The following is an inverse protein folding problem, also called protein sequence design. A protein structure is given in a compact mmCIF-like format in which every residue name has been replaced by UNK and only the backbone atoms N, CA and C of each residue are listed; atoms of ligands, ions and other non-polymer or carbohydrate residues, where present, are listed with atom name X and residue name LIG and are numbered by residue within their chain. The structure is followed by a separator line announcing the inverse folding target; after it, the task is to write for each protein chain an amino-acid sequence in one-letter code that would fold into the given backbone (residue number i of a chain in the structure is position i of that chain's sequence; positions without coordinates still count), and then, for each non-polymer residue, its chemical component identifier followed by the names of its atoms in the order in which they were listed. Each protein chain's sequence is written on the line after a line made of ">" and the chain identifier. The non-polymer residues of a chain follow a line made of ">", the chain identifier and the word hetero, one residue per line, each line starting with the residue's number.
data_IF_335896562918
#
_entry.id   IF_335896562918
#
_cell.length_a   1.000
_cell.length_b   1.000
_cell.length_c   1.000
_cell.angle_alpha   90.00
_cell.angle_beta   90.00
_cell.angle_gamma   90.00
#
_symmetry.space_group_name_H-M   'P 1'
#
loop_
_entity.id
_entity.type
_entity.pdbx_description
1 polymer ?
#
# COMPACT_ATOMS: atom_id res chain seq x y z
N UNK A 1 45.01 4.25 -5.17
CA UNK A 1 44.48 5.74 -5.08
C UNK A 1 43.58 6.18 -6.49
N UNK A 2 42.29 6.59 -6.49
CA UNK A 2 42.07 7.25 -6.83
C UNK A 2 40.84 7.40 -6.58
N UNK A 3 40.06 8.61 -6.32
CA UNK A 3 39.37 9.53 -5.39
C UNK A 3 37.71 8.98 -6.05
N UNK A 4 36.92 8.12 -4.82
CA UNK A 4 35.27 8.84 -4.48
C UNK A 4 35.16 9.94 -4.49
N UNK A 5 34.23 10.31 -5.69
CA UNK A 5 33.11 11.26 -5.66
C UNK A 5 31.70 10.67 -5.37
N UNK A 6 31.49 9.84 -4.25
CA UNK A 6 30.04 9.40 -4.41
C UNK A 6 29.04 10.53 -4.26
N UNK A 7 28.32 11.48 -5.02
CA UNK A 7 27.60 12.73 -5.05
C UNK A 7 26.42 12.08 -4.37
N UNK A 8 26.34 12.14 -3.30
CA UNK A 8 25.04 12.37 -2.10
C UNK A 8 24.13 12.98 -2.41
N UNK A 9 22.94 12.31 -3.44
CA UNK A 9 21.85 13.33 -3.73
C UNK A 9 20.92 12.79 -2.62
N UNK A 10 20.68 14.35 -1.73
CA UNK A 10 19.94 14.37 -0.91
C UNK A 10 18.33 13.42 -1.54
N UNK A 11 17.36 12.48 -0.87
CA UNK A 11 16.10 11.50 -1.41
C UNK A 11 15.86 12.79 -0.94
N UNK A 12 14.69 13.77 -1.93
CA UNK A 12 13.39 14.44 -1.21
C UNK A 12 12.52 13.51 -0.52
N UNK A 13 12.79 13.48 0.77
CA UNK A 13 11.12 13.21 1.61
C UNK A 13 10.32 14.08 1.70
N UNK A 14 8.99 13.87 0.74
CA UNK A 14 7.89 14.82 0.79
C UNK A 14 7.93 15.74 2.16
N UNK A 15 8.61 15.29 3.24
CA UNK A 15 8.71 15.57 4.52
C UNK A 15 9.06 16.57 5.06
N UNK A 16 10.35 16.70 4.36
CA UNK A 16 11.78 16.86 4.62
C UNK A 16 12.40 18.60 3.85
N UNK A 17 11.58 19.68 4.71
CA UNK A 17 12.31 20.83 4.09
C UNK A 17 13.97 21.18 5.08
N UNK A 18 14.95 21.23 3.82
CA UNK A 18 16.43 21.11 4.47
C UNK A 18 16.64 22.57 5.62
N UNK A 19 16.91 22.31 6.78
CA UNK A 19 17.27 23.27 7.10
C UNK A 19 18.91 23.84 6.98
N UNK A 20 19.04 25.19 7.48
CA UNK A 20 20.59 25.72 6.71
C UNK A 20 21.57 24.91 8.05
N UNK A 21 22.84 24.12 7.10
CA UNK A 21 23.78 23.86 7.52
C UNK A 21 24.66 25.14 9.01
N UNK A 22 24.16 24.35 9.95
CA UNK A 22 25.51 25.52 10.97
C UNK A 22 26.41 24.36 11.88
N UNK A 23 27.55 24.07 11.45
CA UNK A 23 28.50 23.76 12.89
C UNK A 23 28.18 23.75 14.29
N UNK A 24 28.45 23.10 14.61
CA UNK A 24 29.44 23.35 16.41
C UNK A 24 28.66 22.63 17.53
N UNK A 25 29.19 21.56 17.60
CA UNK A 25 28.97 21.05 19.05
C UNK A 25 27.81 21.19 19.47
N UNK A 26 26.64 20.24 19.66
CA UNK A 26 25.55 20.00 20.93
C UNK A 26 24.56 19.34 20.53
N UNK A 27 24.35 18.25 21.36
CA UNK A 27 23.35 17.12 21.93
C UNK A 27 22.36 17.08 20.57
N UNK A 28 22.78 15.44 20.00
CA UNK A 28 21.41 15.02 18.72
C UNK A 28 20.47 15.36 19.71
N UNK A 29 19.36 16.04 19.08
CA UNK A 29 17.90 17.05 19.76
C UNK A 29 17.37 15.42 19.17
N UNK A 30 16.62 14.14 19.80
CA UNK A 30 15.93 13.55 18.79
C UNK A 30 15.10 14.52 17.97
N UNK A 31 14.46 14.35 17.09
CA UNK A 31 13.57 15.42 16.12
C UNK A 31 12.44 14.82 16.91
N UNK A 32 11.63 16.47 17.70
CA UNK A 32 10.38 16.20 18.15
C UNK A 32 9.62 15.98 17.09
N UNK A 33 8.69 15.14 16.93
CA UNK A 33 7.74 14.91 15.70
C UNK A 33 7.20 16.47 15.71
N UNK A 34 7.03 17.20 14.70
CA UNK A 34 6.28 18.39 14.64
C UNK A 34 4.82 17.51 13.92
N UNK A 35 3.90 18.34 14.83
CA UNK A 35 2.46 17.79 14.30
C UNK A 35 2.19 19.29 13.07
N UNK A 36 2.38 18.60 11.73
CA UNK A 36 2.60 19.19 10.22
C UNK A 36 0.96 18.41 10.21
N UNK A 37 0.56 19.95 9.62
CA UNK A 37 -1.31 19.36 9.28
C UNK A 37 -1.20 18.47 8.32
N UNK A 38 -2.34 17.35 8.54
CA UNK A 38 -2.71 16.26 7.02
C UNK A 38 -2.32 16.79 5.94
N UNK A 39 -1.33 17.05 5.08
CA UNK A 39 -1.10 17.61 3.50
C UNK A 39 -1.40 16.38 2.87
N UNK A 40 -2.25 16.68 2.44
CA UNK A 40 -2.74 15.18 0.72
C UNK A 40 -1.86 15.39 0.02
N UNK A 41 -1.34 13.95 -0.15
CA UNK A 41 0.02 14.27 -0.75
C UNK A 41 -0.61 13.48 -2.06
N UNK A 42 0.19 14.05 -3.34
CA UNK A 42 -0.53 13.74 -4.40
C UNK A 42 -0.06 12.05 -4.76
N UNK A 43 -1.31 11.08 -4.25
CA UNK A 43 -1.05 9.98 -4.78
C UNK A 43 -0.62 9.26 -6.65
N UNK A 44 0.64 8.33 -6.47
CA UNK A 44 1.25 8.00 -7.68
C UNK A 44 1.97 6.97 -7.26
N UNK A 45 2.43 6.11 -8.46
CA UNK A 45 3.78 5.63 -7.95
C UNK A 45 5.02 5.87 -8.10
N UNK A 46 5.53 5.99 -6.83
CA UNK A 46 7.03 6.17 -6.33
C UNK A 46 8.20 5.44 -6.76
N UNK A 47 7.90 4.33 -6.96
CA UNK A 47 9.18 3.11 -7.12
C UNK A 47 10.06 3.33 -8.04
N UNK A 48 11.08 2.93 -8.13
CA UNK A 48 11.99 2.26 -7.22
C UNK A 48 12.77 2.93 -6.03
N UNK A 49 12.26 4.04 -6.01
CA UNK A 49 12.75 5.27 -5.13
C UNK A 49 13.18 5.08 -3.69
N UNK A 50 13.78 5.51 -2.62
CA UNK A 50 13.72 5.43 -1.63
C UNK A 50 13.05 6.12 -1.15
N UNK A 51 11.76 5.50 -0.42
CA UNK A 51 10.51 6.45 -0.05
C UNK A 51 10.10 6.11 1.40
N UNK A 52 9.37 7.12 2.08
CA UNK A 52 8.91 7.18 3.26
C UNK A 52 7.84 7.70 3.27
N UNK A 53 6.56 7.33 3.85
CA UNK A 53 5.63 7.68 3.77
C UNK A 53 4.32 7.67 5.04
N UNK A 54 3.40 8.39 5.43
CA UNK A 54 2.44 8.10 6.63
C UNK A 54 1.39 6.86 5.96
N UNK A 55 1.69 5.71 5.89
CA UNK A 55 1.03 4.35 5.10
C UNK A 55 -0.58 4.85 5.63
N UNK A 56 -0.90 4.73 6.89
CA UNK A 56 -2.20 5.47 7.17
C UNK A 56 -3.05 6.43 6.71
N UNK A 57 -2.52 7.94 6.74
CA UNK A 57 -3.02 8.48 6.11
C UNK A 57 -3.51 8.58 4.51
N UNK A 58 -2.25 8.00 3.76
CA UNK A 58 -2.51 8.04 2.15
C UNK A 58 -3.33 6.97 1.80
N UNK A 59 -3.35 5.98 2.75
CA UNK A 59 -4.43 4.62 2.64
C UNK A 59 -5.94 5.20 2.76
N UNK A 60 -6.39 5.84 3.70
CA UNK A 60 -7.33 6.38 4.30
C UNK A 60 -7.80 7.83 3.11
N UNK A 61 -6.38 8.64 2.63
CA UNK A 61 -6.79 9.25 1.93
C UNK A 61 -7.73 8.90 0.33
N UNK A 62 -6.77 7.49 -0.17
CA UNK A 62 -7.28 6.92 -1.46
C UNK A 62 -8.98 6.60 -1.71
N UNK A 63 -9.23 7.08 -2.62
CA UNK A 63 -10.57 6.92 -3.25
C UNK A 63 -11.04 6.27 -4.54
N UNK A 64 -9.52 5.69 -4.85
CA UNK A 64 -9.44 5.16 -5.99
C UNK A 64 -9.58 3.23 -5.93
N UNK A 65 -10.32 2.28 -6.71
CA UNK A 65 -10.26 1.18 -5.98
C UNK A 65 -8.85 0.31 -6.01
N UNK A 66 -8.07 0.50 -7.39
CA UNK A 66 -6.62 0.22 -7.00
C UNK A 66 -6.21 1.41 -7.33
N UNK A 67 -4.66 1.46 -6.64
CA UNK A 67 -3.50 2.66 -7.12
C UNK A 67 -2.14 2.11 -7.06
N UNK A 68 -1.32 1.84 -7.87
CA UNK A 68 -0.13 1.61 -7.11
C UNK A 68 0.27 2.92 -6.46
N UNK A 69 1.27 2.60 -5.12
CA UNK A 69 2.06 3.46 -4.68
C UNK A 69 3.54 3.58 -5.31
N UNK A 70 3.95 2.32 -4.81
CA UNK A 70 5.56 1.73 -4.63
C UNK A 70 5.87 0.58 -5.70
N UNK A 71 6.42 0.42 -7.02
CA UNK A 71 6.39 -0.91 -7.75
C UNK A 71 7.61 -0.91 -7.95
N UNK A 72 8.70 -1.87 -7.06
CA UNK A 72 10.45 -2.34 -7.25
C UNK A 72 10.47 -3.53 -8.14
N UNK A 73 11.37 -4.08 -7.58
CA UNK A 73 12.22 -5.09 -8.54
C UNK A 73 11.02 -6.33 -7.82
N UNK A 74 10.87 -6.65 -6.63
CA UNK A 74 10.81 -7.57 -5.74
C UNK A 74 9.07 -7.86 -5.03
N UNK A 75 8.36 -6.42 -5.22
CA UNK A 75 7.31 -6.13 -4.47
C UNK A 75 6.59 -5.15 -4.56
N UNK A 76 5.61 -5.26 -5.10
CA UNK A 76 4.71 -3.54 -5.40
C UNK A 76 3.90 -3.10 -3.95
N UNK A 77 3.27 -2.51 -3.62
CA UNK A 77 2.51 -1.79 -2.53
C UNK A 77 1.52 -0.63 -3.23
N UNK A 78 0.07 -1.06 -3.56
CA UNK A 78 -0.93 -0.73 -3.50
C UNK A 78 -1.77 -0.41 -2.67
N UNK A 79 -2.62 1.03 -3.00
CA UNK A 79 -3.80 1.24 -1.96
C UNK A 79 -5.33 0.96 -2.95
N UNK A 80 -6.26 0.63 -1.91
CA UNK A 80 -7.16 -0.22 -2.34
C UNK A 80 -8.45 0.88 -1.17
N UNK A 81 -9.82 1.09 -2.20
CA UNK A 81 -10.96 1.49 -1.86
C UNK A 81 -11.95 0.92 -1.77
N UNK A 82 -12.47 -0.18 -1.27
CA UNK A 82 -13.83 -0.83 -1.78
C UNK A 82 -14.90 -0.44 -1.22
N UNK A 83 -15.83 -0.18 -2.16
CA UNK A 83 -17.49 0.77 -1.39
C UNK A 83 -18.12 -0.37 -0.75
N UNK A 84 -19.18 0.06 -0.03
CA UNK A 84 -20.01 -0.81 0.80
C UNK A 84 -20.73 -2.01 -0.28
N UNK A 85 -20.34 -3.45 -0.19
CA UNK A 85 -21.40 -4.47 -0.56
C UNK A 85 -20.58 -4.85 -1.44
N UNK A 86 -19.52 -3.86 -2.24
CA UNK A 86 -18.27 -3.97 -3.33
C UNK A 86 -17.12 -5.62 -2.86
N UNK A 87 -16.70 -6.25 -3.34
CA UNK A 87 -15.52 -7.26 -3.30
C UNK A 87 -14.59 -6.93 -4.30
N UNK A 88 -12.99 -7.68 -3.92
CA UNK A 88 -11.95 -7.12 -4.61
C UNK A 88 -11.91 -8.19 -5.97
N UNK A 89 -12.77 -9.18 -5.67
CA UNK A 89 -12.75 -9.87 -6.64
C UNK A 89 -12.48 -11.73 -6.85
N UNK A 90 -12.73 -12.51 -7.14
CA UNK A 90 -12.07 -13.79 -6.89
C UNK A 90 -11.34 -13.95 -7.46
N UNK A 91 -9.85 -13.86 -6.95
CA UNK A 91 -8.49 -14.14 -7.58
C UNK A 91 -7.50 -15.42 -7.02
N UNK A 92 -7.03 -15.23 -7.86
CA UNK A 92 -5.58 -16.37 -7.13
C UNK A 92 -4.30 -16.24 -7.90
N UNK A 93 -2.99 -15.92 -6.96
CA UNK A 93 -2.11 -15.63 -7.96
C UNK A 93 -0.78 -17.10 -7.69
N UNK A 94 -0.71 -17.51 -8.85
CA UNK A 94 -0.09 -18.95 -8.25
C UNK A 94 1.82 -18.86 -7.84
N UNK A 95 2.16 -17.83 -8.17
CA UNK A 95 3.72 -17.36 -8.19
C UNK A 95 4.25 -16.20 -7.29
N UNK A 96 3.36 -15.88 -6.65
CA UNK A 96 3.48 -14.50 -5.51
C UNK A 96 2.51 -14.92 -4.17
N UNK A 97 3.16 -14.20 -3.14
CA UNK A 97 2.91 -13.82 -1.79
C UNK A 97 1.58 -12.79 -1.88
N UNK A 98 0.75 -12.23 -1.07
CA UNK A 98 0.27 -11.01 -0.97
C UNK A 98 0.12 -11.06 0.75
N UNK A 99 0.44 -9.85 1.21
CA UNK A 99 -0.27 -9.49 2.20
C UNK A 99 -1.07 -8.14 2.73
N UNK A 100 -2.31 -8.18 3.24
CA UNK A 100 -3.33 -6.84 2.88
C UNK A 100 -3.26 -6.62 4.60
N UNK A 101 -3.12 -4.96 4.51
CA UNK A 101 -3.90 -4.66 5.80
C UNK A 101 -5.03 -3.60 5.73
N UNK A 102 -5.75 -3.59 6.74
CA UNK A 102 -6.88 -2.95 6.49
C UNK A 102 -6.49 -1.54 7.88
N UNK A 103 -6.99 -0.11 6.85
CA UNK A 103 -6.86 1.05 7.87
C UNK A 103 -8.08 1.47 8.59
N UNK A 104 -8.99 1.17 7.66
CA UNK A 104 -10.33 1.45 7.90
C UNK A 104 -11.71 0.95 7.43
N UNK A 105 -12.39 0.14 8.23
CA UNK A 105 -13.84 -0.60 7.21
C UNK A 105 -14.03 -1.84 8.37
N UNK A 106 -14.88 -2.68 7.62
CA UNK A 106 -14.54 -3.61 8.31
C UNK A 106 -15.04 -4.87 6.92
N UNK A 107 -14.33 -5.91 6.78
CA UNK A 107 -14.45 -7.25 5.95
C UNK A 107 -14.93 -8.61 6.08
N UNK A 108 -15.35 -9.57 5.20
CA UNK A 108 -14.75 -10.75 5.69
C UNK A 108 -13.98 -10.96 4.29
N UNK A 109 -13.44 -11.67 4.94
CA UNK A 109 -12.09 -12.40 3.86
C UNK A 109 -12.22 -14.18 4.07
N UNK A 110 -12.34 -14.31 2.55
CA UNK A 110 -12.53 -15.73 2.07
C UNK A 110 -11.29 -16.50 1.52
N UNK A 111 -10.75 -17.42 1.94
CA UNK A 111 -9.64 -17.89 0.93
C UNK A 111 -9.73 -19.75 1.28
N UNK A 112 -9.24 -20.17 0.20
CA UNK A 112 -9.18 -21.64 0.17
C UNK A 112 -8.71 -22.29 -1.00
N UNK A 113 -8.14 -24.07 -1.41
CA UNK A 113 -7.36 -24.85 -2.27
C UNK A 113 -8.12 -24.58 -3.12
N UNK A 114 -9.53 -24.10 -3.43
CA UNK A 114 -10.04 -24.81 -4.62
C UNK A 114 -11.36 -23.31 -4.50
N UNK A 115 -11.60 -23.18 -6.12
CA UNK A 115 -12.07 -21.51 -6.34
C UNK A 115 -13.78 -22.21 -6.24
N UNK A 116 -14.08 -23.20 -5.84
CA UNK A 116 -15.73 -23.08 -5.61
C UNK A 116 -15.82 -23.56 -3.78
N UNK A 117 -14.82 -23.88 -2.98
CA UNK A 117 -14.43 -24.08 -1.54
C UNK A 117 -13.80 -23.20 -1.30
N UNK A 118 -14.31 -22.01 -0.55
CA UNK A 118 -13.17 -21.18 0.79
C UNK A 118 -13.38 -21.45 1.92
N UNK A 119 -12.75 -22.21 2.22
CA UNK A 119 -13.44 -22.83 4.02
C UNK A 119 -13.13 -22.09 4.49
N UNK A 120 -11.84 -21.28 4.43
CA UNK A 120 -11.03 -20.45 5.44
C UNK A 120 -11.73 -18.90 5.22
N UNK A 121 -12.42 -18.70 6.56
CA UNK A 121 -13.72 -17.49 6.56
C UNK A 121 -13.24 -16.30 7.48
N UNK A 122 -12.86 -15.34 7.42
CA UNK A 122 -12.75 -13.98 8.83
C UNK A 122 -13.65 -12.76 8.39
N UNK A 123 -13.67 -12.75 9.35
CA UNK A 123 -13.94 -10.91 9.60
C UNK A 123 -12.79 -10.21 9.97
N UNK A 124 -12.94 -9.36 9.19
CA UNK A 124 -11.50 -8.32 9.36
C UNK A 124 -12.18 -7.05 9.49
N UNK A 125 -11.44 -6.39 10.26
CA UNK A 125 -11.42 -4.74 10.57
C UNK A 125 -10.44 -3.92 10.65
N UNK A 126 -10.76 -2.74 11.07
CA UNK A 126 -9.26 -1.34 11.76
C UNK A 126 -8.32 -2.53 11.81
N UNK A 127 -6.77 -2.29 12.04
CA UNK A 127 -5.80 -2.75 12.37
C UNK A 127 -5.39 -4.18 11.69
N UNK A 128 -6.51 -5.30 11.20
CA UNK A 128 -6.05 -6.66 10.91
C UNK A 128 -5.40 -6.25 9.50
N UNK A 129 -4.23 -7.39 9.98
CA UNK A 129 -3.56 -7.63 8.71
C UNK A 129 -3.79 -9.32 8.67
N UNK A 130 -4.05 -9.66 7.09
CA UNK A 130 -3.54 -11.05 6.38
C UNK A 130 -2.60 -11.47 5.14
N UNK A 131 -2.93 -12.23 5.61
CA UNK A 131 -1.49 -13.15 4.07
C UNK A 131 -2.37 -13.92 3.32
N UNK A 132 -2.04 -14.26 2.11
CA UNK A 132 -2.74 -14.53 1.07
C UNK A 132 -1.31 -15.48 0.66
N UNK A 133 -1.05 -16.87 0.99
CA UNK A 133 0.19 -17.27 0.14
C UNK A 133 -0.20 -17.84 -1.42
N UNK A 134 0.57 -17.67 -1.88
CA UNK A 134 0.59 -18.42 -3.61
C UNK A 134 -0.22 -19.63 -3.98
N UNK A 135 -1.08 -19.63 -4.59
CA UNK A 135 -1.83 -20.96 -4.96
C UNK A 135 -3.13 -20.65 -4.44
N UNK A 136 -3.36 -19.63 -3.21
CA UNK A 136 -4.94 -20.33 -2.59
C UNK A 136 -5.72 -19.10 -3.73
N UNK A 137 -7.10 -19.60 -3.49
CA UNK A 137 -7.82 -18.26 -4.42
C UNK A 137 -8.25 -17.99 -2.73
N UNK A 138 -8.67 -16.19 -3.41
CA UNK A 138 -9.20 -15.88 -2.42
C UNK A 138 -10.11 -14.27 -2.60
N UNK A 139 -10.61 -13.94 -1.74
CA UNK A 139 -11.34 -12.68 -1.71
C UNK A 139 -11.88 -11.79 -0.50
N UNK A 140 -11.96 -10.65 -0.61
CA UNK A 140 -12.03 -9.23 0.48
C UNK A 140 -13.68 -8.65 0.79
N UNK A 141 -14.41 -9.17 0.83
CA UNK A 141 -15.70 -8.97 0.83
C UNK A 141 -15.85 -7.47 1.26
N UNK A 142 -16.19 -6.09 1.28
CA UNK A 142 -16.79 -5.03 1.81
C UNK A 142 -18.06 -5.25 2.67
N UNK A 143 -18.18 -5.74 4.20
CA UNK A 143 -19.78 -5.82 4.90
C UNK A 143 -19.60 -4.35 5.50
N UNK A 144 -19.05 -3.63 5.45
CA UNK A 144 -19.62 -2.69 6.46
C UNK A 144 -20.65 -1.87 5.24
N UNK A 145 -20.70 -0.37 5.86
CA UNK A 145 -21.73 0.84 5.49
C UNK A 145 -20.86 1.92 5.24
N UNK A 146 -19.19 1.93 5.29
CA UNK A 146 -18.31 2.85 4.84
C UNK A 146 -17.17 1.83 3.86
N UNK A 147 -17.04 3.13 2.86
CA UNK A 147 -15.53 2.29 2.43
C UNK A 147 -14.21 2.16 3.03
N UNK A 148 -13.94 0.24 2.44
CA UNK A 148 -13.03 -0.34 3.00
C UNK A 148 -11.55 0.08 2.20
N UNK A 149 -10.71 0.46 3.47
CA UNK A 149 -10.01 1.29 3.37
C UNK A 149 -8.16 0.37 3.57
N UNK A 150 -7.76 0.36 2.61
CA UNK A 150 -6.98 -0.91 2.98
C UNK A 150 -5.40 -0.71 2.04
N UNK A 151 -4.29 -1.21 2.09
CA UNK A 151 -3.07 -1.48 1.26
C UNK A 151 -2.80 -3.02 0.92
N UNK A 152 -2.35 -3.46 0.04
CA UNK A 152 -2.27 -4.62 -0.14
C UNK A 152 -0.10 -4.64 -1.08
N UNK A 153 0.72 -5.16 -0.18
CA UNK A 153 1.87 -5.80 -1.07
C UNK A 153 2.03 -7.15 -1.74
N UNK A 154 2.53 -6.89 -3.08
CA UNK A 154 2.29 -7.96 -3.64
C UNK A 154 3.84 -8.67 -4.08
N UNK A 155 4.55 -9.50 -3.68
CA UNK A 155 5.82 -10.45 -3.37
C UNK A 155 6.26 -11.16 -4.61
N UNK A 156 6.59 -11.45 -5.81
CA UNK A 156 6.71 -10.28 -6.55
C UNK A 156 5.70 -9.28 -7.14
N UNK A 157 6.13 -8.35 -7.75
CA UNK A 157 4.64 -7.54 -8.39
C UNK A 157 3.68 -7.75 -9.18
N UNK A 158 2.72 -7.41 -9.12
CA UNK A 158 1.30 -8.48 -9.55
C UNK A 158 1.18 -7.45 -10.51
N UNK A 159 0.95 -5.83 -10.43
CA UNK A 159 0.79 -5.04 -11.90
C UNK A 159 1.14 -4.13 -12.33
N UNK A 160 0.74 -3.49 -13.40
CA UNK A 160 2.12 -2.35 -14.17
C UNK A 160 2.71 -1.48 -13.13
N UNK A 161 3.76 -0.96 -13.62
CA UNK A 161 4.25 0.65 -12.76
C UNK A 161 3.16 1.69 -12.89
N UNK A 162 2.47 2.13 -12.14
CA UNK A 162 1.83 3.58 -12.54
C UNK A 162 0.02 3.25 -12.47
N UNK A 163 -0.27 1.88 -12.28
CA UNK A 163 -1.26 1.72 -12.33
C UNK A 163 -2.90 2.13 -11.51
N UNK A 164 -3.93 2.65 -12.09
CA UNK A 164 -4.76 3.41 -11.21
C UNK A 164 -6.02 2.68 -11.66
N UNK A 165 -6.86 2.10 -11.37
CA UNK A 165 -8.02 1.78 -11.24
C UNK A 165 -9.10 2.89 -10.65
N UNK A 166 -9.88 3.26 -11.44
CA UNK A 166 -10.56 4.55 -10.24
C UNK A 166 -11.63 3.48 -9.74
N UNK A 167 -12.49 2.60 -10.71
CA UNK A 167 -13.68 1.82 -10.06
C UNK A 167 -13.29 0.26 -10.35
N UNK A 168 -14.31 -0.34 -9.70
CA UNK A 168 -14.10 -2.04 -9.80
C UNK A 168 -14.16 -2.50 -11.57
N UNK A 169 -15.25 -1.98 -11.95
CA UNK A 169 -14.98 -2.53 -13.66
C UNK A 169 -13.20 -1.90 -14.23
N UNK A 170 -13.28 -0.81 -13.90
CA UNK A 170 -11.98 -0.47 -14.60
C UNK A 170 -10.78 -1.48 -14.24
N UNK A 171 -10.91 -2.11 -13.11
CA UNK A 171 -9.81 -3.07 -12.69
C UNK A 171 -10.26 -4.43 -13.27
N UNK A 172 -11.32 -4.95 -13.39
CA UNK A 172 -11.91 -6.19 -14.07
C UNK A 172 -11.88 -6.20 -15.55
N UNK A 173 -11.76 -4.75 -16.11
CA UNK A 173 -11.50 -4.87 -17.73
C UNK A 173 -9.98 -5.49 -18.10
N UNK A 174 -9.15 -5.05 -16.86
CA UNK A 174 -7.51 -4.81 -17.63
C UNK A 174 -6.97 -6.27 -16.81
N UNK A 175 -7.68 -7.00 -16.45
CA UNK A 175 -6.97 -8.14 -15.70
C UNK A 175 -7.49 -9.43 -16.52
#
# INVERSE_FOLDING_TARGET
>A
MSNMYNYYRPYSCPYYVNPPIYNGYGMYPYPYWNNTPRQFIKLKDYGPEPFVINIEDVTKQNNNFRIALWTGDYFQLTLMSIKPGEDIGLEIHPNLDQFIRIEEGQGLVKMGDKKDNLDFQRRVYDDYAFIIPAGKWHNLINTGNKPLKLYSIYAPPQHPYGTIHKTKEDAEAAE
#
